data_IF_403784591029
#
_entry.id   IF_403784591029
#
_cell.length_a   1.000
_cell.length_b   1.000
_cell.length_c   1.000
_cell.angle_alpha   90.00
_cell.angle_beta   90.00
_cell.angle_gamma   90.00
#
_symmetry.space_group_name_H-M   'P 1'
#
loop_
_entity.id
_entity.type
_entity.pdbx_description
1 polymer ?
#
# COMPACT_ATOMS: atom_id res chain seq x y z
N UNK A 1 -5.11 -5.11 -16.89
CA UNK A 1 -4.87 -6.21 -16.53
C UNK A 1 -4.13 -5.47 -15.83
N UNK A 2 -3.65 -5.70 -14.26
CA UNK A 2 -2.64 -5.78 -13.43
C UNK A 2 -3.32 -6.12 -11.94
N UNK A 3 -1.91 -7.04 -10.90
CA UNK A 3 -1.90 -7.81 -9.67
C UNK A 3 -2.79 -6.51 -8.62
N UNK A 4 -2.18 -5.71 -8.75
CA UNK A 4 -2.80 -4.20 -7.79
C UNK A 4 -3.19 -3.29 -8.53
N UNK A 5 -4.32 -2.26 -7.58
CA UNK A 5 -5.20 -1.16 -8.30
C UNK A 5 -4.25 0.03 -8.12
N UNK A 6 -4.80 0.55 -9.59
CA UNK A 6 -3.42 1.89 -9.78
C UNK A 6 -4.75 2.72 -9.80
N UNK A 7 -4.11 4.34 -9.53
CA UNK A 7 -4.76 5.25 -10.12
C UNK A 7 -4.58 5.68 -11.71
N UNK A 8 -5.32 6.65 -12.42
CA UNK A 8 -5.39 6.88 -13.53
C UNK A 8 -4.11 7.60 -14.49
N UNK A 9 -3.07 7.27 -13.53
CA UNK A 9 -1.59 7.91 -14.23
C UNK A 9 -0.75 6.46 -13.70
N UNK A 10 -1.39 5.50 -13.63
CA UNK A 10 -0.75 3.80 -13.33
C UNK A 10 0.08 4.36 -11.80
N UNK A 11 -0.20 4.70 -10.92
CA UNK A 11 0.53 4.95 -9.33
C UNK A 11 -0.13 3.81 -8.75
N UNK A 12 0.54 3.32 -7.93
CA UNK A 12 -0.32 2.11 -7.00
C UNK A 12 -0.93 2.92 -6.07
N UNK A 13 -2.13 2.16 -5.73
CA UNK A 13 -3.21 2.65 -4.64
C UNK A 13 -3.24 1.97 -3.40
N UNK A 14 -3.20 2.55 -2.49
CA UNK A 14 -3.00 1.75 -1.28
C UNK A 14 -3.84 2.39 -0.16
N UNK A 15 -3.69 1.62 1.27
CA UNK A 15 -4.78 2.11 2.45
C UNK A 15 -6.25 2.68 2.39
N UNK A 16 -6.19 3.91 2.69
CA UNK A 16 -7.44 4.47 2.46
C UNK A 16 -7.96 4.59 1.03
N UNK A 17 -7.03 4.91 0.09
CA UNK A 17 -7.56 4.86 -0.89
C UNK A 17 -7.99 3.63 -1.93
N UNK A 18 -7.92 2.78 -1.27
CA UNK A 18 -8.42 1.21 -1.62
C UNK A 18 -10.34 1.23 -1.45
N UNK A 19 -10.90 1.92 -0.30
CA UNK A 19 -12.28 1.52 0.16
C UNK A 19 -13.24 1.71 -0.79
N UNK A 20 -13.22 2.08 -1.94
CA UNK A 20 -14.25 2.16 -3.14
C UNK A 20 -13.20 1.24 -4.42
N UNK A 21 -12.31 0.71 -5.04
CA UNK A 21 -11.54 0.83 -5.91
C UNK A 21 -11.53 -1.04 -5.82
N UNK A 22 -11.43 -1.95 -4.49
CA UNK A 22 -10.73 -3.19 -4.95
C UNK A 22 -11.88 -3.86 -3.74
N UNK A 23 -12.20 -5.28 -4.18
CA UNK A 23 -13.31 -5.74 -3.00
C UNK A 23 -12.62 -6.33 -2.15
N UNK A 24 -11.74 -5.91 -1.06
CA UNK A 24 -11.21 -6.33 -0.06
C UNK A 24 -11.83 -7.20 0.67
N UNK A 25 -11.05 -8.02 1.32
CA UNK A 25 -11.39 -9.17 1.87
C UNK A 25 -11.44 -9.61 2.95
N UNK A 26 -10.56 -8.96 3.66
CA UNK A 26 -10.15 -9.17 4.95
C UNK A 26 -10.91 -8.29 6.12
N UNK A 27 -11.19 -8.98 7.36
CA UNK A 27 -12.07 -8.44 8.47
C UNK A 27 -11.35 -7.06 9.52
N UNK A 28 -10.57 -6.41 8.51
CA UNK A 28 -9.60 -5.49 8.89
C UNK A 28 -9.15 -4.08 7.42
N UNK A 29 -9.18 -3.13 7.72
CA UNK A 29 -9.04 -1.72 6.70
C UNK A 29 -7.20 -2.16 6.20
N UNK A 30 -7.19 -2.11 5.11
CA UNK A 30 -5.68 -1.93 4.66
C UNK A 30 -5.10 -1.41 5.13
N UNK A 31 -3.78 -1.82 5.53
CA UNK A 31 -2.63 -0.87 6.16
C UNK A 31 -2.16 0.42 5.52
N UNK A 32 -1.66 1.20 5.76
CA UNK A 32 -1.56 2.45 5.13
C UNK A 32 -0.44 2.42 3.81
N UNK A 33 0.39 1.18 3.96
CA UNK A 33 1.27 1.05 2.43
C UNK A 33 0.52 -0.08 1.67
N UNK A 34 -0.53 -1.22 2.30
CA UNK A 34 -0.75 -2.04 1.69
C UNK A 34 -1.98 -1.97 0.07
N UNK A 35 -1.19 -2.93 -0.61
CA UNK A 35 -1.99 -2.20 -1.91
C UNK A 35 -3.41 -2.97 -1.79
N UNK A 36 -3.92 -3.17 -2.88
CA UNK A 36 -5.39 -4.18 -2.88
C UNK A 36 -4.93 -5.59 -2.69
N UNK A 37 -3.66 -6.45 -2.79
CA UNK A 37 -3.71 -7.20 -2.45
C UNK A 37 -3.10 -7.78 -0.82
N UNK A 38 -4.03 -8.01 -0.30
CA UNK A 38 -3.45 -7.88 1.45
C UNK A 38 -1.65 -9.01 1.48
N UNK A 39 -1.29 -8.22 2.29
CA UNK A 39 -0.24 -8.79 2.61
C UNK A 39 1.48 -8.15 1.74
N UNK A 40 0.78 -7.36 0.38
CA UNK A 40 2.12 -6.43 -0.35
C UNK A 40 1.84 -5.60 0.01
N UNK A 41 2.91 -4.38 -0.13
CA UNK A 41 3.35 -3.58 0.67
C UNK A 41 3.97 -2.61 -0.78
N UNK A 42 3.73 -1.21 -0.68
CA UNK A 42 4.69 -0.36 -1.52
C UNK A 42 5.10 0.66 -0.79
N UNK A 43 6.40 1.23 -1.08
CA UNK A 43 6.89 2.20 -0.93
C UNK A 43 7.57 3.27 -1.81
N UNK A 44 7.52 4.74 -2.33
CA UNK A 44 8.43 5.47 -2.51
C UNK A 44 7.63 5.65 -3.96
N UNK A 45 8.46 6.07 -5.03
CA UNK A 45 7.74 7.04 -5.82
C UNK A 45 6.63 5.97 -7.06
N UNK A 46 6.49 4.87 -7.01
CA UNK A 46 5.54 3.95 -7.50
C UNK A 46 4.43 4.26 -6.82
N UNK A 47 3.95 4.56 -5.60
CA UNK A 47 2.78 4.69 -4.80
C UNK A 47 2.32 6.18 -5.19
N UNK A 48 0.98 5.82 -5.34
CA UNK A 48 0.06 7.58 -5.90
C UNK A 48 0.01 8.61 -4.06
N UNK A 49 -0.12 9.29 -4.99
CA UNK A 49 0.05 10.53 -3.91
C UNK A 49 1.38 10.33 -2.90
N UNK A 50 2.70 9.95 -2.91
CA UNK A 50 3.76 9.77 -2.89
C UNK A 50 4.54 11.12 -2.97
N UNK A 51 5.26 11.33 -1.94
CA UNK A 51 5.95 13.31 -1.78
C UNK A 51 6.95 13.15 -3.07
N UNK A 52 7.29 12.35 -3.81
CA UNK A 52 8.42 12.11 -5.18
C UNK A 52 9.77 12.60 -4.63
N UNK A 53 10.27 12.15 -3.09
CA UNK A 53 11.40 12.60 -2.56
C UNK A 53 12.20 11.21 -1.96
N UNK A 54 13.79 11.33 -2.06
CA UNK A 54 14.20 10.14 -1.44
C UNK A 54 14.14 10.06 0.10
N UNK A 55 14.13 11.15 0.82
CA UNK A 55 13.74 11.00 2.17
C UNK A 55 12.37 10.13 2.49
N UNK A 56 11.20 10.81 1.63
CA UNK A 56 9.72 10.05 2.11
C UNK A 56 10.30 8.72 1.92
N UNK A 57 10.41 8.37 0.26
CA UNK A 57 10.50 6.88 0.06
C UNK A 57 11.38 5.60 1.05
N UNK A 58 11.95 6.62 1.98
CA UNK A 58 13.46 5.70 2.96
C UNK A 58 12.10 5.86 3.76
N UNK A 59 11.65 6.98 4.42
CA UNK A 59 10.86 6.76 5.85
C UNK A 59 9.56 5.58 5.73
N UNK A 60 9.09 5.72 4.41
CA UNK A 60 7.96 4.68 3.85
C UNK A 60 8.53 3.22 3.64
N UNK A 61 9.77 2.79 3.17
CA UNK A 61 10.33 1.62 3.28
C UNK A 61 10.35 1.14 4.52
N UNK A 62 10.69 1.75 5.71
CA UNK A 62 11.07 1.34 6.73
C UNK A 62 9.57 1.09 7.42
N UNK A 63 8.68 1.57 7.46
CA UNK A 63 7.29 2.13 7.31
C UNK A 63 6.75 0.34 6.88
N UNK A 64 6.84 0.07 5.60
CA UNK A 64 6.67 -1.03 5.05
C UNK A 64 6.95 -2.39 5.68
N UNK A 65 7.91 -2.21 6.45
CA UNK A 65 8.45 -3.67 7.11
C UNK A 65 7.62 -3.62 8.25
N UNK A 66 7.97 -2.78 8.78
CA UNK A 66 6.92 -2.69 10.17
C UNK A 66 5.46 -2.69 10.03
N UNK A 67 5.07 -2.74 9.01
CA UNK A 67 3.72 -2.74 8.89
C UNK A 67 3.40 -4.57 7.94
N UNK A 68 4.49 -5.21 7.20
CA UNK A 68 4.29 -6.24 7.47
C UNK A 68 4.89 -7.37 8.32
N UNK A 69 5.35 -6.91 9.65
CA UNK A 69 5.72 -7.94 10.76
C UNK A 69 4.15 -8.01 11.38
N UNK A 70 3.66 -6.19 11.42
CA UNK A 70 1.84 -6.17 11.84
C UNK A 70 1.18 -7.05 11.60
N UNK A 71 1.08 -7.32 10.24
CA UNK A 71 0.34 -8.48 8.93
C UNK A 71 0.46 -9.52 9.34
N UNK A 72 1.89 -10.18 9.79
CA UNK A 72 2.01 -11.28 9.70
C UNK A 72 1.93 -11.56 11.42
N UNK A 73 1.15 -10.72 12.02
CA UNK A 73 1.14 -11.33 13.84
C UNK A 73 0.12 -10.83 13.74
N UNK A 74 -0.68 -10.65 12.90
CA UNK A 74 -2.20 -10.90 12.60
C UNK A 74 -3.02 -12.04 12.40
N UNK A 75 -2.25 -12.73 11.38
CA UNK A 75 -2.58 -13.87 10.61
C UNK A 75 -2.13 -14.89 11.15
#
# INVERSE_FOLDING_TARGET
DGVVARDERGFILTGPDLRNVCGWTLDRPPHHLETSVPGVFVAGDVRAESAKRVAAAVGEGSMAVMLVHRYLAES
#
